data_IF_188950450704
#
_entry.id   IF_188950450704
#
_cell.length_a   1.000
_cell.length_b   1.000
_cell.length_c   1.000
_cell.angle_alpha   90.00
_cell.angle_beta   90.00
_cell.angle_gamma   90.00
#
_symmetry.space_group_name_H-M   'P 1'
#
loop_
_entity.id
_entity.type
_entity.pdbx_description
1 polymer ?
#
# COMPACT_ATOMS: atom_id res chain seq x y z
N UNK A 1 -32.27 41.21 83.80
CA UNK A 1 -32.96 39.90 84.66
C UNK A 1 -32.53 39.69 85.76
N UNK A 2 -33.24 38.86 86.88
CA UNK A 2 -33.21 38.44 87.64
C UNK A 2 -32.32 36.94 87.77
N UNK A 3 -31.31 36.58 87.96
CA UNK A 3 -30.42 35.55 88.80
C UNK A 3 -31.49 34.56 89.27
N UNK A 4 -31.24 33.21 89.20
CA UNK A 4 -31.72 32.42 90.38
C UNK A 4 -30.97 32.89 91.60
N UNK A 5 -29.59 33.09 91.86
CA UNK A 5 -29.26 33.59 93.20
C UNK A 5 -30.28 35.49 93.12
N UNK A 6 -30.80 36.30 92.55
CA UNK A 6 -31.43 37.24 92.77
C UNK A 6 -32.46 37.36 93.67
N UNK A 7 -33.04 35.77 93.33
CA UNK A 7 -34.50 35.31 93.55
C UNK A 7 -34.04 34.59 95.11
N UNK A 8 -33.76 34.06 95.41
CA UNK A 8 -33.02 33.26 96.72
C UNK A 8 -32.63 34.45 97.42
N UNK A 9 -31.85 35.88 97.26
CA UNK A 9 -31.32 36.03 98.33
C UNK A 9 -32.63 37.75 98.43
N UNK A 10 -33.81 37.33 97.89
CA UNK A 10 -34.80 38.66 98.14
C UNK A 10 -35.09 38.82 99.67
N UNK A 11 -35.28 39.82 99.49
CA UNK A 11 -35.92 40.33 101.17
C UNK A 11 -37.12 41.25 101.01
N UNK A 12 -37.81 40.74 101.72
CA UNK A 12 -39.12 41.67 101.30
C UNK A 12 -39.48 42.80 102.51
N UNK A 13 -39.64 43.21 102.61
CA UNK A 13 -39.69 44.53 103.98
C UNK A 13 -41.69 43.65 104.74
N UNK A 14 -41.34 43.68 105.97
CA UNK A 14 -42.19 43.23 106.66
C UNK A 14 -43.74 44.66 106.60
N UNK A 15 -44.62 43.87 106.24
CA UNK A 15 -46.11 44.59 106.27
C UNK A 15 -46.49 44.72 108.00
N UNK A 16 -47.21 46.09 107.64
CA UNK A 16 -47.45 46.36 109.04
C UNK A 16 -48.93 46.09 109.18
N UNK A 17 -50.04 45.89 108.53
CA UNK A 17 -50.95 45.30 108.50
C UNK A 17 -51.35 44.91 107.13
N UNK A 18 -52.36 43.63 106.81
CA UNK A 18 -52.29 43.07 105.85
C UNK A 18 -51.79 42.66 104.80
N UNK A 19 -50.12 41.91 104.93
CA UNK A 19 -49.24 41.58 104.34
C UNK A 19 -49.74 39.96 103.84
N UNK A 20 -48.80 39.47 102.62
CA UNK A 20 -48.49 37.97 102.22
C UNK A 20 -48.67 37.07 103.54
N UNK A 21 -48.57 36.36 103.23
CA UNK A 21 -47.84 34.62 105.05
C UNK A 21 -46.99 34.74 103.97
N UNK A 22 -45.82 35.15 105.07
CA UNK A 22 -44.28 34.72 104.66
C UNK A 22 -43.60 33.17 104.42
N UNK A 23 -44.26 32.19 104.94
CA UNK A 23 -44.34 30.81 104.77
C UNK A 23 -44.38 30.82 102.93
N UNK A 24 -45.63 30.89 102.99
CA UNK A 24 -46.18 30.68 101.28
C UNK A 24 -45.87 31.16 100.65
N UNK A 25 -45.06 32.86 100.61
CA UNK A 25 -44.43 33.27 99.85
C UNK A 25 -43.08 33.00 99.54
N UNK A 26 -42.44 31.91 100.85
CA UNK A 26 -41.18 31.57 100.58
C UNK A 26 -41.13 29.90 99.46
N UNK A 27 -42.10 29.64 99.97
CA UNK A 27 -42.31 28.09 99.14
C UNK A 27 -42.54 28.12 97.87
N UNK A 28 -43.22 29.19 97.51
CA UNK A 28 -43.80 29.69 95.77
C UNK A 28 -42.55 30.54 95.43
N UNK A 29 -41.71 31.08 96.39
CA UNK A 29 -40.29 31.55 95.52
C UNK A 29 -39.63 30.38 95.27
N UNK A 30 -39.09 28.92 96.18
CA UNK A 30 -38.89 28.01 95.89
C UNK A 30 -38.88 27.02 94.44
N UNK A 31 -40.36 26.88 94.35
CA UNK A 31 -41.07 26.56 93.07
C UNK A 31 -40.85 27.69 92.31
N UNK A 32 -40.92 28.61 92.21
CA UNK A 32 -40.35 29.62 90.95
C UNK A 32 -38.69 29.18 90.25
N UNK A 33 -37.79 29.47 91.67
CA UNK A 33 -36.25 29.17 91.71
C UNK A 33 -36.11 27.91 90.97
N UNK A 34 -36.47 26.90 91.01
CA UNK A 34 -36.56 25.54 90.59
C UNK A 34 -37.33 25.98 89.19
N UNK A 35 -38.61 25.85 89.00
CA UNK A 35 -38.49 26.10 87.16
C UNK A 35 -37.71 27.27 86.75
N UNK A 36 -37.23 28.32 87.28
CA UNK A 36 -36.34 29.13 86.51
C UNK A 36 -35.16 28.58 86.21
N UNK A 37 -34.35 27.58 87.13
CA UNK A 37 -33.39 26.68 87.08
C UNK A 37 -33.56 25.96 85.38
N UNK A 38 -34.71 25.08 85.83
CA UNK A 38 -35.10 24.35 84.46
C UNK A 38 -34.90 24.99 83.10
N UNK A 39 -35.92 25.71 83.50
CA UNK A 39 -35.65 27.34 81.60
C UNK A 39 -34.32 27.41 81.67
N UNK A 40 -33.45 27.96 82.54
CA UNK A 40 -32.08 28.51 82.14
C UNK A 40 -31.50 27.21 81.95
N UNK A 41 -31.55 26.19 82.32
CA UNK A 41 -30.82 25.07 81.52
C UNK A 41 -31.24 24.29 80.58
N UNK A 42 -32.38 24.39 80.19
CA UNK A 42 -33.05 23.88 79.19
C UNK A 42 -32.26 25.03 77.82
N UNK A 43 -32.54 26.57 78.37
CA UNK A 43 -31.91 27.39 76.84
C UNK A 43 -30.54 27.16 76.83
N UNK A 44 -29.65 26.86 77.93
CA UNK A 44 -27.95 26.49 77.40
C UNK A 44 -27.91 25.25 76.57
N UNK A 45 -29.10 24.40 77.06
CA UNK A 45 -28.80 23.24 76.27
C UNK A 45 -29.24 23.15 74.58
N UNK A 46 -30.46 24.07 74.09
CA UNK A 46 -31.00 24.33 73.30
C UNK A 46 -29.99 24.95 72.79
N UNK A 47 -29.28 26.09 72.75
CA UNK A 47 -28.19 27.21 72.45
C UNK A 47 -26.68 26.60 71.87
N UNK A 48 -26.65 25.64 72.68
CA UNK A 48 -25.93 24.78 72.65
C UNK A 48 -25.96 23.73 71.27
N UNK A 49 -27.00 23.09 71.26
CA UNK A 49 -28.01 22.44 70.34
C UNK A 49 -27.82 23.31 68.90
N UNK A 50 -28.26 24.42 68.98
CA UNK A 50 -28.34 25.01 67.96
C UNK A 50 -27.21 25.64 66.76
N UNK A 51 -26.23 26.09 68.09
CA UNK A 51 -24.74 25.65 67.19
C UNK A 51 -24.21 24.76 66.63
N UNK A 52 -24.25 23.38 67.37
CA UNK A 52 -23.84 22.07 66.33
C UNK A 52 -24.78 21.96 65.39
N UNK A 53 -26.00 22.06 65.26
CA UNK A 53 -26.79 22.36 64.21
C UNK A 53 -26.03 23.30 63.07
N UNK A 54 -25.72 24.80 63.46
CA UNK A 54 -25.33 25.32 62.81
C UNK A 54 -23.99 25.31 61.74
N UNK A 55 -23.34 24.78 62.79
CA UNK A 55 -22.08 23.96 62.21
C UNK A 55 -22.09 22.93 61.10
N UNK A 56 -22.76 21.91 61.74
CA UNK A 56 -23.42 20.91 60.42
C UNK A 56 -23.92 21.61 59.46
N UNK A 57 -25.04 22.31 59.47
CA UNK A 57 -25.31 22.72 57.90
C UNK A 57 -24.24 23.99 56.98
N UNK A 58 -23.29 24.82 58.17
CA UNK A 58 -21.80 25.27 57.60
C UNK A 58 -21.42 24.10 56.73
N UNK A 59 -21.15 23.08 57.43
CA UNK A 59 -20.24 21.80 56.59
C UNK A 59 -21.07 21.17 55.78
N UNK A 60 -22.26 20.92 55.68
CA UNK A 60 -23.08 20.73 54.65
C UNK A 60 -22.85 21.71 53.46
N UNK A 61 -23.14 22.52 53.51
CA UNK A 61 -22.73 23.58 52.38
C UNK A 61 -22.02 23.70 51.50
N UNK A 62 -21.03 23.69 52.37
CA UNK A 62 -19.20 24.04 51.86
C UNK A 62 -19.14 22.11 51.44
N UNK A 63 -19.61 21.42 51.46
CA UNK A 63 -19.62 19.76 50.68
C UNK A 63 -20.41 20.37 49.25
N UNK A 64 -21.89 20.71 49.73
CA UNK A 64 -22.55 21.13 48.04
C UNK A 64 -22.16 21.65 47.44
N UNK A 65 -21.10 22.50 48.21
CA UNK A 65 -20.05 23.84 46.70
C UNK A 65 -19.41 22.96 46.49
N UNK A 66 -18.25 22.39 47.01
CA UNK A 66 -17.45 21.16 46.49
C UNK A 66 -17.77 20.30 45.43
N UNK A 67 -19.00 19.56 45.94
CA UNK A 67 -19.93 18.43 44.85
C UNK A 67 -20.10 19.36 43.60
N UNK A 68 -20.86 20.86 43.76
CA UNK A 68 -21.15 21.15 42.72
C UNK A 68 -19.91 21.79 41.47
N UNK A 69 -18.69 21.93 42.32
CA UNK A 69 -17.56 22.73 40.86
C UNK A 69 -16.89 21.07 40.88
N UNK A 70 -17.29 20.20 41.53
CA UNK A 70 -16.50 18.63 41.15
C UNK A 70 -16.84 18.42 39.66
N UNK A 71 -18.82 18.37 40.01
CA UNK A 71 -19.23 18.23 39.06
C UNK A 71 -19.07 19.28 37.73
N UNK A 72 -19.53 19.96 37.88
CA UNK A 72 -19.05 21.04 36.28
C UNK A 72 -17.62 20.75 35.85
N UNK A 73 -16.82 20.46 36.55
CA UNK A 73 -15.28 20.53 36.20
C UNK A 73 -15.29 19.36 35.65
N UNK A 74 -15.84 18.36 36.21
CA UNK A 74 -16.18 17.05 35.73
C UNK A 74 -16.45 16.73 34.10
N UNK A 75 -17.98 17.52 33.68
CA UNK A 75 -18.29 17.72 32.72
C UNK A 75 -17.13 18.43 31.70
N UNK A 76 -16.89 19.43 31.94
CA UNK A 76 -16.23 20.59 31.25
C UNK A 76 -15.35 19.53 30.90
N UNK A 77 -14.23 18.75 31.86
CA UNK A 77 -13.34 18.21 30.94
C UNK A 77 -13.72 17.39 30.28
N UNK A 78 -15.19 16.11 30.39
CA UNK A 78 -15.55 15.31 29.67
C UNK A 78 -15.76 15.91 28.11
N UNK A 79 -16.30 16.88 28.39
CA UNK A 79 -16.59 17.76 27.12
C UNK A 79 -14.99 18.31 26.28
N UNK A 80 -14.51 19.00 27.03
CA UNK A 80 -13.04 18.96 26.22
C UNK A 80 -12.15 17.64 25.91
N UNK A 81 -12.08 16.42 26.55
CA UNK A 81 -11.43 15.48 26.34
C UNK A 81 -12.64 15.09 25.22
N UNK A 82 -13.85 15.02 24.79
CA UNK A 82 -14.47 14.74 23.80
C UNK A 82 -14.14 15.45 22.64
N UNK A 83 -14.16 16.58 22.80
CA UNK A 83 -13.50 17.66 21.67
C UNK A 83 -12.35 17.29 21.38
N UNK A 84 -11.21 17.30 22.20
CA UNK A 84 -9.79 16.91 21.55
C UNK A 84 -9.87 15.54 21.06
N UNK A 85 -10.95 14.34 21.24
CA UNK A 85 -10.62 13.21 20.44
C UNK A 85 -11.34 13.63 19.03
N UNK A 86 -12.63 13.94 18.97
CA UNK A 86 -13.05 14.88 17.62
C UNK A 86 -12.36 15.09 16.77
N UNK A 87 -11.72 16.27 17.10
CA UNK A 87 -10.23 16.73 16.59
C UNK A 87 -9.17 15.62 15.96
N UNK A 88 -8.58 15.23 16.92
CA UNK A 88 -7.70 13.91 16.73
C UNK A 88 -8.56 13.27 15.26
N UNK A 89 -9.38 12.68 15.41
CA UNK A 89 -10.55 11.68 14.70
C UNK A 89 -10.19 12.27 13.50
N UNK A 90 -10.91 13.57 13.11
CA UNK A 90 -11.17 14.31 11.69
C UNK A 90 -9.37 14.65 10.85
N UNK A 91 -8.02 15.07 12.05
CA UNK A 91 -7.42 15.44 11.92
C UNK A 91 -6.40 13.83 11.03
N UNK A 92 -6.98 12.31 11.84
CA UNK A 92 -6.13 10.86 11.14
C UNK A 92 -7.28 11.04 9.59
N UNK A 93 -8.40 11.24 9.88
CA UNK A 93 -9.62 11.03 8.78
C UNK A 93 -8.67 11.92 7.11
N UNK A 94 -8.90 12.92 7.41
CA UNK A 94 -7.88 13.85 6.72
C UNK A 94 -6.60 13.34 6.27
N UNK A 95 -5.46 12.96 7.26
CA UNK A 95 -4.52 12.52 6.69
C UNK A 95 -4.54 11.30 5.82
N UNK A 96 -5.11 10.56 6.68
CA UNK A 96 -5.51 8.88 5.42
C UNK A 96 -6.18 9.20 4.26
N UNK A 97 -7.28 10.36 3.80
CA UNK A 97 -7.68 10.46 2.58
C UNK A 97 -6.61 11.56 1.99
N UNK A 98 -5.63 12.12 2.06
CA UNK A 98 -4.34 12.96 1.36
C UNK A 98 -3.52 11.69 1.52
N UNK A 99 -3.07 10.92 2.15
CA UNK A 99 -1.90 9.52 1.98
C UNK A 99 -3.10 8.70 0.47
N UNK A 100 -4.55 8.34 0.89
CA UNK A 100 -4.73 7.72 0.14
C UNK A 100 -4.82 8.47 -1.57
N UNK A 101 -5.06 9.22 -1.63
CA UNK A 101 -5.09 10.12 -2.86
C UNK A 101 -3.72 10.42 -3.21
N UNK A 102 -2.80 10.65 -2.66
CA UNK A 102 -1.51 10.72 -3.26
C UNK A 102 -0.73 9.33 -3.75
N UNK A 103 -1.08 7.78 -2.68
CA UNK A 103 -1.12 6.83 -3.29
C UNK A 103 -2.19 6.31 -4.87
N UNK A 104 -2.70 6.56 -4.72
CA UNK A 104 -3.98 6.78 -6.14
C UNK A 104 -3.20 7.38 -7.46
N UNK A 105 -2.93 8.80 -7.05
CA UNK A 105 -2.02 9.75 -8.34
C UNK A 105 -0.75 9.01 -8.30
N UNK A 106 -0.32 8.69 -7.18
CA UNK A 106 1.39 8.27 -7.88
C UNK A 106 1.28 6.47 -8.66
N UNK A 107 0.25 5.75 -8.24
CA UNK A 107 -0.04 4.27 -9.39
C UNK A 107 -0.37 5.20 -10.96
N UNK A 108 -1.79 5.82 -10.40
CA UNK A 108 -2.15 6.27 -11.98
C UNK A 108 -0.72 6.96 -12.50
N UNK A 109 -0.22 7.26 -12.03
CA UNK A 109 0.91 8.07 -12.97
C UNK A 109 2.16 6.69 -13.08
N UNK A 110 2.33 5.99 -12.75
CA UNK A 110 3.05 4.73 -12.97
C UNK A 110 2.36 3.66 -13.63
N UNK A 111 1.08 3.80 -13.75
CA UNK A 111 0.21 2.52 -14.76
C UNK A 111 0.89 3.93 -16.02
N UNK A 112 0.72 5.08 -16.50
CA UNK A 112 0.70 5.66 -17.63
C UNK A 112 1.60 5.78 -18.09
N UNK A 113 2.90 5.69 -17.21
CA UNK A 113 4.54 5.07 -17.97
C UNK A 113 4.43 3.98 -18.31
N UNK A 114 4.07 3.04 -17.76
CA UNK A 114 4.38 1.38 -18.19
C UNK A 114 3.55 1.66 -19.25
N UNK A 115 2.29 1.71 -19.51
CA UNK A 115 1.42 1.97 -20.80
C UNK A 115 2.18 3.01 -22.29
N UNK A 116 2.82 3.89 -21.80
CA UNK A 116 3.52 4.55 -22.88
C UNK A 116 5.09 3.49 -23.65
N UNK A 117 5.26 3.61 -21.80
CA UNK A 117 7.00 2.54 -22.80
C UNK A 117 6.15 1.34 -23.02
N UNK A 118 5.24 0.73 -22.81
CA UNK A 118 4.78 -0.71 -23.83
C UNK A 118 4.34 -0.40 -25.04
N UNK A 119 3.66 0.91 -25.16
CA UNK A 119 3.25 1.69 -26.81
C UNK A 119 4.43 1.63 -27.58
N UNK A 120 5.83 2.27 -26.55
CA UNK A 120 6.83 2.58 -27.85
C UNK A 120 7.49 1.44 -28.06
N UNK A 121 8.03 0.45 -27.53
CA UNK A 121 8.29 -1.07 -27.40
C UNK A 121 7.73 -1.30 -28.34
N UNK A 122 6.12 -1.66 -28.50
CA UNK A 122 5.81 -2.27 -29.39
C UNK A 122 6.07 -1.30 -30.76
N UNK A 123 5.62 -0.21 -30.88
CA UNK A 123 5.98 0.58 -32.17
C UNK A 123 7.34 0.10 -32.92
N UNK A 124 8.22 0.40 -31.87
CA UNK A 124 9.76 -0.30 -32.36
C UNK A 124 9.97 -1.53 -32.66
N UNK A 125 9.26 -2.19 -32.11
CA UNK A 125 9.03 -4.15 -32.48
C UNK A 125 8.48 -4.14 -34.21
N UNK A 126 6.94 -3.35 -33.85
CA UNK A 126 6.72 -3.20 -35.54
C UNK A 126 7.69 -2.61 -36.46
N UNK A 127 8.31 -1.57 -36.51
CA UNK A 127 9.08 -1.22 -36.99
C UNK A 127 10.11 -1.94 -37.89
N UNK A 128 11.11 -3.04 -36.73
CA UNK A 128 12.05 -4.17 -36.46
C UNK A 128 11.27 -5.38 -37.23
N UNK A 129 10.26 -5.41 -37.24
CA UNK A 129 9.22 -6.69 -38.23
C UNK A 129 9.47 -6.03 -39.74
N UNK A 130 8.27 -4.51 -39.42
CA UNK A 130 8.29 -4.36 -41.08
C UNK A 130 9.80 -4.25 -42.07
N UNK A 131 11.49 -3.74 -41.34
CA UNK A 131 12.62 -3.35 -41.63
C UNK A 131 12.94 -5.50 -42.47
N UNK A 132 12.94 -6.03 -41.20
CA UNK A 132 12.99 -7.83 -41.43
C UNK A 132 12.22 -8.25 -42.70
N UNK A 133 10.96 -7.81 -42.75
CA UNK A 133 10.13 -8.07 -44.15
C UNK A 133 10.53 -7.39 -45.69
N UNK A 134 10.84 -6.52 -45.18
CA UNK A 134 11.89 -5.64 -46.47
C UNK A 134 12.77 -6.13 -47.00
N UNK A 135 13.90 -6.53 -45.83
CA UNK A 135 14.96 -7.40 -45.97
C UNK A 135 14.81 -8.85 -46.76
N UNK A 136 13.65 -9.62 -46.35
CA UNK A 136 13.53 -10.56 -46.66
C UNK A 136 13.12 -10.76 -48.02
N UNK A 137 12.26 -9.79 -48.21
CA UNK A 137 11.78 -9.73 -49.45
C UNK A 137 12.67 -9.05 -50.87
N UNK A 138 13.47 -8.52 -50.22
CA UNK A 138 14.98 -7.67 -51.05
C UNK A 138 15.59 -9.48 -51.59
N UNK A 139 16.14 -10.00 -50.51
CA UNK A 139 16.82 -11.08 -50.39
C UNK A 139 15.95 -12.00 -51.26
N UNK A 140 14.99 -12.27 -51.36
CA UNK A 140 13.89 -13.00 -51.98
C UNK A 140 14.22 -12.68 -53.95
N UNK A 141 14.19 -11.12 -54.05
CA UNK A 141 14.34 -11.02 -55.45
C UNK A 141 15.73 -11.41 -55.75
N UNK A 142 16.35 -10.54 -55.16
CA UNK A 142 17.71 -11.13 -55.58
C UNK A 142 18.46 -12.28 -55.73
N UNK A 143 17.52 -13.44 -54.55
CA UNK A 143 17.98 -15.03 -55.11
C UNK A 143 17.44 -15.33 -56.29
N UNK A 144 16.41 -14.86 -56.56
CA UNK A 144 15.48 -14.61 -57.98
C UNK A 144 16.10 -14.71 -59.01
N UNK A 145 16.80 -13.43 -59.11
CA UNK A 145 17.58 -13.05 -59.95
C UNK A 145 18.81 -13.81 -60.29
N UNK A 146 19.07 -14.13 -58.90
CA UNK A 146 20.66 -15.38 -59.15
C UNK A 146 20.20 -16.28 -59.87
N UNK A 147 19.35 -16.89 -59.68
CA UNK A 147 19.02 -17.87 -60.37
C UNK A 147 18.24 -17.59 -61.78
N UNK A 148 17.85 -16.58 -61.95
CA UNK A 148 17.56 -16.50 -63.12
C UNK A 148 19.26 -16.18 -64.26
N UNK A 149 19.43 -15.68 -63.63
CA UNK A 149 21.02 -15.24 -64.33
C UNK A 149 21.67 -16.48 -64.36
N UNK A 150 21.90 -17.65 -63.74
CA UNK A 150 22.38 -18.59 -63.83
C UNK A 150 21.69 -19.77 -64.69
N UNK A 151 20.22 -20.05 -64.82
CA UNK A 151 19.44 -20.72 -65.88
C UNK A 151 20.00 -19.95 -67.04
N UNK A 152 20.04 -18.00 -67.34
CA UNK A 152 20.61 -18.16 -68.76
C UNK A 152 21.85 -18.45 -68.83
N UNK A 153 22.63 -18.50 -68.59
CA UNK A 153 23.90 -19.12 -68.75
C UNK A 153 23.95 -20.22 -69.15
N UNK A 154 23.38 -20.96 -68.50
CA UNK A 154 22.90 -22.84 -68.43
C UNK A 154 22.81 -22.68 -70.45
N UNK A 155 21.10 -22.24 -70.50
CA UNK A 155 20.62 -22.33 -71.18
C UNK A 155 21.57 -21.46 -72.84
N UNK A 156 22.53 -20.65 -72.48
CA UNK A 156 23.81 -20.17 -73.54
C UNK A 156 24.37 -20.93 -73.77
N UNK A 157 24.93 -21.98 -72.17
CA UNK A 157 26.11 -23.22 -72.44
C UNK A 157 25.26 -24.18 -73.51
N UNK A 158 23.63 -24.40 -73.19
CA UNK A 158 23.50 -25.13 -74.42
C UNK A 158 23.08 -25.26 -75.31
N UNK A 159 22.76 -23.85 -75.81
CA UNK A 159 22.98 -23.33 -77.07
C UNK A 159 24.59 -23.45 -77.81
N UNK A 160 25.45 -22.86 -77.12
CA UNK A 160 26.91 -23.52 -77.54
C UNK A 160 26.99 -24.24 -78.21
N UNK A 161 26.68 -25.77 -76.94
CA UNK A 161 27.15 -26.91 -77.16
C UNK A 161 25.91 -27.66 -78.23
N UNK A 162 25.26 -26.99 -78.71
CA UNK A 162 23.86 -27.46 -79.73
C UNK A 162 24.68 -27.31 -81.08
N UNK A 163 24.88 -25.79 -80.99
CA UNK A 163 25.81 -25.00 -82.05
C UNK A 163 27.17 -25.89 -82.33
N UNK A 164 27.94 -26.29 -81.18
CA UNK A 164 29.11 -26.98 -81.50
C UNK A 164 28.79 -28.57 -82.21
N UNK A 165 27.99 -28.83 -81.56
CA UNK A 165 27.13 -30.36 -82.03
C UNK A 165 26.81 -30.15 -83.81
N UNK A 166 26.15 -29.16 -84.12
CA UNK A 166 26.20 -29.08 -85.63
C UNK A 166 27.20 -28.69 -86.17
N UNK A 167 28.34 -27.99 -85.77
CA UNK A 167 29.42 -27.63 -86.59
C UNK A 167 30.15 -28.64 -86.60
N UNK A 168 30.14 -29.77 -85.38
CA UNK A 168 30.75 -30.94 -85.41
C UNK A 168 30.41 -31.55 -86.84
N UNK A 169 28.80 -31.91 -86.86
CA UNK A 169 28.12 -32.51 -87.59
C UNK A 169 28.10 -32.21 -89.17
N UNK A 170 28.14 -31.00 -89.45
CA UNK A 170 29.02 -30.96 -90.51
C UNK A 170 30.23 -30.82 -90.82
N UNK A 171 31.38 -30.95 -89.85
CA UNK A 171 32.50 -31.11 -90.21
C UNK A 171 32.62 -32.52 -90.31
N UNK A 172 32.32 -33.66 -89.50
CA UNK A 172 31.94 -34.65 -90.57
C UNK A 172 31.72 -35.19 -91.19
N UNK A 173 30.32 -34.29 -92.25
CA UNK A 173 29.82 -34.45 -93.37
C UNK A 173 30.93 -34.45 -94.30
N UNK A 174 31.27 -33.07 -94.23
CA UNK A 174 32.62 -32.57 -95.09
C UNK A 174 33.45 -33.43 -95.29
N UNK A 175 34.44 -33.87 -94.10
CA UNK A 175 35.27 -35.22 -94.25
C UNK A 175 34.76 -36.77 -94.66
N UNK A 176 33.76 -36.96 -94.68
CA UNK A 176 32.72 -37.92 -95.64
C UNK A 176 33.28 -37.99 -97.12
N UNK A 177 33.31 -36.69 -97.48
CA UNK A 177 33.39 -36.80 -98.74
C UNK A 177 34.24 -36.81 -99.81
N UNK A 178 35.66 -36.23 -99.22
CA UNK A 178 37.03 -36.65 -99.61
C UNK A 178 37.91 -37.66 -99.39
N UNK A 179 37.94 -38.49 -99.11
CA UNK A 179 38.81 -39.83 -98.80
C UNK A 179 38.26 -41.31 -99.82
N UNK A 180 38.86 -41.31 -100.90
CA UNK A 180 38.35 -42.35 -101.63
C UNK A 180 38.78 -43.63 -101.99
N UNK A 181 38.55 -44.78 -101.76
CA UNK A 181 39.28 -45.98 -102.21
C UNK A 181 40.15 -46.86 -101.38
N UNK A 182 39.31 -48.33 -100.74
CA UNK A 182 40.52 -49.51 -100.73
C UNK A 182 41.30 -49.31 -99.27
N UNK A 183 41.31 -50.47 -98.63
CA UNK A 183 40.44 -51.64 -98.39
C UNK A 183 41.53 -52.34 -96.93
N UNK A 184 40.33 -52.89 -96.33
CA UNK A 184 40.48 -54.07 -95.57
C UNK A 184 41.41 -54.02 -93.53
N UNK A 185 40.78 -54.59 -92.79
CA UNK A 185 41.08 -54.30 -91.53
C UNK A 185 42.11 -55.51 -91.15
N UNK A 186 42.96 -55.69 -90.00
CA UNK A 186 42.84 -56.62 -89.10
C UNK A 186 42.90 -56.17 -87.48
N UNK A 187 41.61 -57.50 -87.11
CA UNK A 187 41.21 -57.10 -85.57
C UNK A 187 42.86 -57.66 -84.98
N UNK A 188 42.88 -57.08 -83.39
CA UNK A 188 43.61 -58.56 -82.56
C UNK A 188 43.93 -57.24 -81.17
N UNK A 189 43.16 -57.57 -80.12
CA UNK A 189 43.66 -57.90 -78.50
C UNK A 189 44.20 -56.38 -78.18
N UNK A 190 43.42 -56.29 -77.06
CA UNK A 190 44.03 -55.96 -75.33
C UNK A 190 45.44 -55.37 -75.17
N UNK A 191 45.64 -54.50 -74.36
CA UNK A 191 45.96 -54.51 -73.55
C UNK A 191 45.86 -53.28 -72.56
N UNK A 192 45.34 -53.83 -71.12
CA UNK A 192 45.19 -53.43 -69.97
C UNK A 192 45.82 -51.81 -69.59
N UNK A 193 45.27 -50.69 -69.38
CA UNK A 193 45.92 -49.22 -68.45
C UNK A 193 44.56 -49.28 -66.85
N UNK A 194 44.97 -49.76 -66.38
CA UNK A 194 44.88 -49.07 -64.75
C UNK A 194 44.44 -48.17 -64.86
N UNK A 195 43.41 -47.61 -64.54
CA UNK A 195 43.08 -46.34 -63.94
C UNK A 195 42.91 -46.84 -62.45
N UNK A 196 43.65 -45.49 -61.88
CA UNK A 196 44.27 -45.65 -60.13
C UNK A 196 42.81 -44.66 -60.15
N UNK A 197 41.72 -45.19 -59.09
CA UNK A 197 40.66 -44.66 -58.67
C UNK A 197 41.20 -44.30 -57.00
N UNK A 198 41.32 -43.29 -56.65
CA UNK A 198 41.48 -42.86 -55.34
C UNK A 198 40.41 -43.26 -54.71
N UNK A 199 40.59 -44.08 -54.03
CA UNK A 199 39.17 -44.38 -52.95
C UNK A 199 38.95 -43.55 -51.71
N UNK A 200 37.58 -43.27 -51.87
CA UNK A 200 37.74 -42.18 -50.82
C UNK A 200 37.32 -43.01 -49.43
N UNK A 201 38.17 -42.12 -49.02
CA UNK A 201 38.25 -42.43 -47.14
C UNK A 201 37.49 -42.05 -46.61
N UNK A 202 36.50 -42.29 -45.83
CA UNK A 202 35.71 -42.04 -45.21
C UNK A 202 36.69 -41.43 -43.86
N UNK A 203 36.04 -40.06 -43.32
CA UNK A 203 36.74 -39.57 -42.08
C UNK A 203 36.01 -39.68 -41.15
N UNK A 204 36.94 -40.84 -40.18
CA UNK A 204 36.10 -41.17 -38.83
C UNK A 204 35.49 -39.85 -38.03
N UNK A 205 34.85 -39.89 -37.60
CA UNK A 205 33.94 -38.79 -36.87
C UNK A 205 34.61 -38.02 -35.37
N UNK A 206 35.73 -38.98 -34.97
CA UNK A 206 37.41 -38.11 -34.08
C UNK A 206 37.81 -37.30 -34.57
N UNK A 207 38.21 -37.90 -36.07
CA UNK A 207 39.18 -36.18 -36.61
C UNK A 207 37.87 -34.27 -36.92
N UNK A 208 36.63 -34.45 -37.07
CA UNK A 208 36.36 -34.11 -37.29
C UNK A 208 35.56 -32.87 -35.88
N UNK A 209 35.72 -33.73 -34.55
CA UNK A 209 35.48 -33.15 -33.38
C UNK A 209 36.58 -32.37 -32.66
N UNK A 210 38.08 -32.73 -33.66
CA UNK A 210 39.52 -31.66 -33.29
C UNK A 210 39.31 -30.61 -34.70
N UNK A 211 38.16 -30.35 -35.49
CA UNK A 211 38.60 -29.37 -36.12
C UNK A 211 37.51 -28.19 -35.30
N UNK A 212 36.50 -28.21 -34.69
CA UNK A 212 35.59 -27.67 -34.57
C UNK A 212 36.03 -26.96 -32.88
N UNK A 213 36.74 -27.19 -32.43
CA UNK A 213 37.53 -26.65 -30.91
C UNK A 213 39.03 -26.00 -31.27
N UNK A 214 38.65 -25.05 -32.27
CA UNK A 214 39.81 -24.09 -31.99
C UNK A 214 39.28 -23.16 -32.20
#
# INVERSE_FOLDING_TARGET
>A
MLSPVDIQNKEFRKSKIGGYHIEEVNDFLDEILKSYQEVINENYALKDKINALNESVQYYRTMESTIQNVLVLADKTAQDTKGAAYEKAEEIKKEAEQRAEKMTSLAEERVARIVEQGRQEAFELSQKVEDIKRQYLSYKAQFKQLLQSQMELLEQGDARATIAQDDLVQAFAAIEKETVASVEVPQTEATEEEYFTKEYIPVSDEEISSLLNK
#
